data_IF_154118596558
#
_entry.id   IF_154118596558
#
_cell.length_a   1.000
_cell.length_b   1.000
_cell.length_c   1.000
_cell.angle_alpha   90.00
_cell.angle_beta   90.00
_cell.angle_gamma   90.00
#
_symmetry.space_group_name_H-M   'P 1'
#
loop_
_entity.id
_entity.type
_entity.pdbx_description
1 polymer ?
#
# COMPACT_ATOMS: atom_id res chain seq x y z
N UNK A 1 13.54 30.12 -31.08
CA UNK A 1 13.91 29.28 -30.36
C UNK A 1 13.79 27.99 -30.92
N UNK A 2 15.62 27.94 -30.64
CA UNK A 2 15.51 26.16 -31.22
C UNK A 2 14.53 25.00 -29.90
N UNK A 3 14.05 23.81 -30.93
CA UNK A 3 13.07 23.25 -30.78
C UNK A 3 14.39 22.07 -29.76
N UNK A 4 13.65 21.62 -28.64
CA UNK A 4 14.18 20.35 -28.21
C UNK A 4 14.36 19.39 -28.86
N UNK A 5 15.67 18.52 -28.92
CA UNK A 5 15.88 17.24 -29.63
C UNK A 5 15.12 16.04 -28.92
N UNK A 6 14.76 15.32 -29.69
CA UNK A 6 14.27 14.20 -28.38
C UNK A 6 14.71 13.30 -27.49
N UNK A 7 15.66 13.22 -27.44
CA UNK A 7 16.64 12.81 -26.25
C UNK A 7 16.57 14.00 -25.29
N UNK A 8 16.64 14.68 -25.14
CA UNK A 8 16.53 16.19 -24.75
C UNK A 8 15.17 15.89 -24.31
N UNK A 9 14.02 15.91 -24.40
CA UNK A 9 12.85 15.43 -24.17
C UNK A 9 12.80 14.27 -23.06
N UNK A 10 13.38 13.25 -23.72
CA UNK A 10 13.36 11.82 -22.69
C UNK A 10 14.51 12.29 -21.83
N UNK A 11 15.39 12.79 -21.63
CA UNK A 11 16.49 13.28 -20.18
C UNK A 11 15.50 14.26 -19.12
N UNK A 12 14.80 15.00 -19.99
CA UNK A 12 13.77 16.26 -18.72
C UNK A 12 12.90 15.31 -18.28
N UNK A 13 12.04 14.51 -18.97
CA UNK A 13 10.77 13.48 -18.55
C UNK A 13 11.55 12.54 -17.61
N UNK A 14 12.90 12.26 -17.20
CA UNK A 14 13.53 11.09 -16.45
C UNK A 14 13.59 11.95 -15.36
N UNK A 15 14.27 13.01 -15.49
CA UNK A 15 15.02 14.40 -14.42
C UNK A 15 13.41 14.77 -13.75
N UNK A 16 12.33 14.94 -14.27
CA UNK A 16 10.91 15.20 -13.89
C UNK A 16 10.16 14.15 -12.86
N UNK A 17 10.54 12.88 -13.35
CA UNK A 17 10.06 11.71 -12.85
C UNK A 17 11.31 11.59 -11.50
N UNK A 18 12.57 11.77 -11.92
CA UNK A 18 13.40 11.53 -10.25
C UNK A 18 12.79 12.86 -9.78
N UNK A 19 13.07 13.93 -10.01
CA UNK A 19 12.58 14.89 -8.55
C UNK A 19 11.53 14.76 -8.01
N UNK A 20 9.88 13.95 -8.86
CA UNK A 20 8.98 13.61 -8.58
C UNK A 20 8.50 12.29 -7.56
N UNK A 21 9.41 11.65 -7.94
CA UNK A 21 9.91 10.18 -6.99
C UNK A 21 10.64 11.18 -5.40
N UNK A 22 11.81 11.83 -5.17
CA UNK A 22 12.29 12.20 -4.44
C UNK A 22 11.55 13.27 -3.60
N UNK A 23 10.40 14.04 -3.88
CA UNK A 23 9.62 14.79 -3.79
C UNK A 23 8.76 13.80 -2.95
N UNK A 24 8.44 12.78 -3.45
CA UNK A 24 7.24 12.02 -2.92
C UNK A 24 7.44 11.37 -1.64
N UNK A 25 8.97 10.74 -1.43
CA UNK A 25 10.04 10.34 -0.99
C UNK A 25 10.48 10.88 0.50
N UNK A 26 10.39 12.12 0.30
CA UNK A 26 10.78 13.25 1.43
C UNK A 26 9.33 13.78 2.53
N UNK A 27 8.36 13.38 1.66
CA UNK A 27 7.14 13.92 2.02
C UNK A 27 6.51 12.46 3.23
N UNK A 28 6.59 11.17 2.41
CA UNK A 28 6.32 9.76 3.36
C UNK A 28 7.46 10.05 4.28
N UNK A 29 8.65 10.38 4.11
CA UNK A 29 9.40 10.27 5.45
C UNK A 29 9.22 11.36 6.61
N UNK A 30 8.68 12.66 6.11
CA UNK A 30 8.62 13.34 6.84
C UNK A 30 7.46 13.25 8.07
N UNK A 31 6.14 12.80 6.99
CA UNK A 31 4.89 12.13 7.96
C UNK A 31 4.86 10.89 8.47
N UNK A 32 6.19 10.00 8.16
CA UNK A 32 6.07 8.54 9.18
C UNK A 32 7.27 9.47 10.21
N UNK A 33 7.64 9.93 10.60
CA UNK A 33 8.66 10.79 11.69
C UNK A 33 7.56 11.60 12.58
N UNK A 34 6.53 12.22 11.79
CA UNK A 34 5.51 12.62 12.66
C UNK A 34 4.67 11.82 13.35
N UNK A 35 4.31 10.97 12.80
CA UNK A 35 3.46 9.25 13.60
C UNK A 35 4.59 8.41 14.48
N UNK A 36 5.88 8.55 13.97
CA UNK A 36 6.85 8.01 15.15
C UNK A 36 6.51 8.40 16.21
N UNK A 37 6.92 10.07 16.25
CA UNK A 37 6.37 10.59 17.81
C UNK A 37 5.26 10.11 18.44
N UNK A 38 4.22 10.56 17.37
CA UNK A 38 2.81 10.05 18.35
C UNK A 38 2.55 8.60 18.43
N UNK A 39 3.03 7.57 17.82
CA UNK A 39 3.13 6.38 18.50
C UNK A 39 4.35 6.01 19.62
N UNK A 40 4.94 6.57 19.93
CA UNK A 40 6.20 6.76 20.75
C UNK A 40 5.28 7.31 22.03
N UNK A 41 4.65 8.47 22.17
CA UNK A 41 3.85 8.87 23.31
C UNK A 41 2.89 7.70 23.43
N UNK A 42 2.43 6.89 23.20
CA UNK A 42 1.24 5.84 23.52
C UNK A 42 0.20 6.01 22.63
N UNK A 43 0.22 6.76 21.59
CA UNK A 43 -1.04 6.90 20.48
C UNK A 43 -0.81 5.79 19.57
N UNK A 44 -2.37 5.58 18.83
CA UNK A 44 -2.37 4.28 18.07
C UNK A 44 -2.78 5.09 16.61
N UNK A 45 -1.24 4.59 15.89
CA UNK A 45 -1.78 5.09 14.24
C UNK A 45 -2.39 4.90 13.47
N UNK A 46 -3.99 3.60 14.09
CA UNK A 46 -4.63 2.87 13.67
C UNK A 46 -5.60 3.68 13.92
N UNK A 47 -6.55 4.64 13.71
CA UNK A 47 -7.98 4.56 14.42
C UNK A 47 -9.23 3.49 14.19
N UNK A 48 -10.04 3.70 15.35
CA UNK A 48 -11.22 2.37 15.39
C UNK A 48 -11.79 2.58 13.85
N UNK A 49 -11.90 3.36 13.36
CA UNK A 49 -12.84 3.39 12.27
C UNK A 49 -12.26 3.02 11.11
N UNK A 50 -10.45 3.47 10.79
CA UNK A 50 -9.77 2.51 10.43
C UNK A 50 -9.60 0.86 10.77
N UNK A 51 -9.58 0.70 11.58
CA UNK A 51 -9.34 -0.64 12.23
C UNK A 51 -10.67 -1.50 11.42
N UNK A 52 -12.30 -1.04 11.33
CA UNK A 52 -13.31 -1.37 10.89
C UNK A 52 -13.16 -1.63 9.86
N UNK A 53 -12.80 -0.49 8.71
CA UNK A 53 -12.80 -0.58 7.53
C UNK A 53 -11.56 -1.93 7.10
N UNK A 54 -10.93 -1.85 7.43
CA UNK A 54 -9.54 -2.54 7.18
C UNK A 54 -10.37 -4.40 7.35
N UNK A 55 -10.76 -4.71 8.53
CA UNK A 55 -11.53 -5.74 8.40
C UNK A 55 -12.94 -6.29 7.63
N UNK A 56 -13.62 -5.27 7.08
CA UNK A 56 -14.32 -5.09 5.88
C UNK A 56 -13.68 -5.43 4.63
N UNK A 57 -12.61 -4.63 4.71
CA UNK A 57 -11.90 -4.89 3.05
C UNK A 57 -11.68 -6.23 3.20
N UNK A 58 -10.13 -6.54 4.42
CA UNK A 58 -10.12 -8.12 4.52
C UNK A 58 -10.96 -8.69 4.01
N UNK A 59 -12.02 -8.98 4.17
CA UNK A 59 -13.07 -10.04 3.79
C UNK A 59 -13.18 -10.06 2.46
N UNK A 60 -13.54 -8.95 1.60
CA UNK A 60 -13.52 -9.12 0.30
C UNK A 60 -12.64 -9.73 -0.44
N UNK A 61 -10.62 -9.46 0.02
CA UNK A 61 -9.98 -9.27 -0.47
C UNK A 61 -9.98 -10.44 -0.69
N UNK A 62 -10.22 -11.52 0.82
CA UNK A 62 -9.74 -13.25 0.54
C UNK A 62 -11.08 -13.78 -0.27
N UNK A 63 -12.03 -13.15 -0.83
CA UNK A 63 -12.84 -13.47 -1.67
C UNK A 63 -12.40 -13.52 -3.00
N UNK A 64 -12.24 -12.72 -3.11
CA UNK A 64 -11.58 -12.26 -4.33
C UNK A 64 -9.57 -12.85 -4.46
N UNK A 65 -8.89 -13.36 -3.93
CA UNK A 65 -7.99 -14.00 -4.00
C UNK A 65 -8.13 -15.31 -4.06
N UNK A 66 -9.20 -15.93 -3.47
CA UNK A 66 -10.40 -17.52 -3.68
C UNK A 66 -10.50 -17.56 -5.20
N UNK A 67 -11.48 -16.48 -5.64
CA UNK A 67 -11.48 -16.46 -7.36
C UNK A 67 -10.34 -16.44 -7.88
N UNK A 68 -9.04 -15.44 -7.55
CA UNK A 68 -7.50 -15.67 -8.56
C UNK A 68 -7.07 -17.43 -8.25
N UNK A 69 -7.54 -17.53 -6.88
CA UNK A 69 -6.80 -19.28 -7.19
C UNK A 69 -7.42 -20.51 -7.88
N UNK A 70 -8.55 -19.94 -8.08
CA UNK A 70 -9.73 -20.84 -8.63
C UNK A 70 -9.49 -20.52 -10.38
N UNK A 71 -9.18 -19.47 -10.77
CA UNK A 71 -8.96 -19.03 -12.38
C UNK A 71 -7.33 -18.91 -12.78
N UNK A 72 -6.75 -19.21 -11.96
CA UNK A 72 -5.21 -19.33 -12.29
C UNK A 72 -5.06 -19.93 -13.29
N UNK A 73 -5.43 -21.57 -12.74
CA UNK A 73 -5.09 -22.50 -14.18
C UNK A 73 -5.87 -22.39 -15.16
N UNK A 74 -6.94 -21.32 -16.08
CA UNK A 74 -7.56 -21.06 -17.08
C UNK A 74 -7.48 -19.88 -18.21
N UNK A 75 -6.75 -18.95 -16.62
CA UNK A 75 -6.68 -17.49 -17.56
C UNK A 75 -5.56 -16.80 -17.13
N UNK A 76 -4.06 -17.68 -17.00
CA UNK A 76 -2.78 -17.22 -16.03
C UNK A 76 -2.81 -15.44 -15.59
N UNK A 77 -2.43 -15.13 -16.33
CA UNK A 77 -1.75 -13.68 -16.24
C UNK A 77 -2.26 -12.75 -15.31
N UNK A 78 -3.26 -12.38 -15.61
CA UNK A 78 -4.19 -11.54 -14.83
C UNK A 78 -4.72 -11.79 -13.56
N UNK A 79 -4.71 -12.96 -13.25
CA UNK A 79 -5.45 -13.72 -12.26
C UNK A 79 -4.15 -13.41 -11.15
N UNK A 80 -2.96 -14.23 -11.58
CA UNK A 80 -1.53 -14.07 -11.07
C UNK A 80 -0.77 -12.43 -10.50
N UNK A 81 -1.43 -11.51 -11.44
CA UNK A 81 -0.67 -10.66 -11.03
C UNK A 81 -2.06 -9.71 -10.14
N UNK A 82 -3.45 -10.10 -10.27
CA UNK A 82 -4.80 -9.18 -9.16
C UNK A 82 -4.25 -10.29 -8.17
N UNK A 83 -3.80 -11.41 -8.04
CA UNK A 83 -3.87 -12.23 -6.84
C UNK A 83 -2.38 -11.74 -5.86
N UNK A 84 -1.32 -11.54 -6.80
CA UNK A 84 -0.40 -10.74 -5.57
C UNK A 84 -0.67 -9.22 -5.26
N UNK A 85 -1.37 -8.44 -5.67
CA UNK A 85 -1.70 -7.30 -5.81
C UNK A 85 -2.54 -7.40 -4.10
N UNK A 86 -3.91 -8.48 -4.29
CA UNK A 86 -4.25 -9.22 -2.85
C UNK A 86 -3.46 -9.33 -2.05
N UNK A 87 -2.38 -10.45 -2.37
CA UNK A 87 -1.99 -10.88 -0.97
C UNK A 87 -1.33 -9.38 -0.09
N UNK A 88 -0.47 -8.67 -0.81
CA UNK A 88 0.49 -7.56 -0.60
C UNK A 88 -1.13 -6.42 0.27
N UNK A 89 -2.24 -6.36 -0.76
CA UNK A 89 -3.51 -5.95 0.73
C UNK A 89 -3.83 -6.45 1.91
N UNK A 90 -3.74 -7.83 1.71
CA UNK A 90 -4.07 -8.27 2.98
C UNK A 90 -3.02 -8.43 3.92
N UNK A 91 -1.75 -8.80 3.47
CA UNK A 91 -0.55 -8.07 4.65
C UNK A 91 -0.63 -6.68 5.52
N UNK A 92 -1.04 -6.15 3.97
CA UNK A 92 -0.84 -4.44 5.23
C UNK A 92 -2.51 -4.36 5.63
N UNK A 93 -3.26 -4.55 5.48
CA UNK A 93 -4.28 -5.27 6.34
C UNK A 93 -4.07 -5.48 7.69
N UNK A 94 -3.32 -6.46 7.95
CA UNK A 94 -2.95 -7.62 8.85
C UNK A 94 -1.99 -6.96 9.99
N UNK A 95 -1.32 -6.20 9.21
CA UNK A 95 -0.10 -5.74 10.14
C UNK A 95 -0.89 -3.47 10.62
N UNK A 96 -1.86 -3.11 9.78
CA UNK A 96 -2.58 -2.33 10.57
C UNK A 96 -3.38 -2.42 11.54
N UNK A 97 -4.36 -3.87 11.24
CA UNK A 97 -4.80 -4.22 11.95
C UNK A 97 -4.09 -4.44 13.72
N UNK A 98 -3.38 -5.19 13.01
CA UNK A 98 -2.12 -5.54 14.42
C UNK A 98 -1.83 -4.55 15.68
N UNK A 99 -1.36 -3.29 14.91
CA UNK A 99 -0.87 -2.51 15.37
C UNK A 99 -2.05 -1.31 16.28
N UNK A 100 -3.72 -1.43 15.59
CA UNK A 100 -4.67 -1.15 16.49
C UNK A 100 -4.59 -1.65 17.76
N UNK A 101 -4.41 -2.99 17.63
CA UNK A 101 -4.18 -4.36 18.54
C UNK A 101 -3.15 -3.93 19.57
N UNK A 102 -2.27 -2.99 19.36
CA UNK A 102 -1.19 -3.21 20.32
C UNK A 102 -0.29 -4.69 20.07
N UNK A 103 -0.74 -5.30 18.83
CA UNK A 103 0.34 -6.66 18.83
C UNK A 103 1.62 -6.45 18.37
N UNK A 104 2.29 -7.75 18.22
CA UNK A 104 3.71 -7.34 18.07
C UNK A 104 3.65 -7.59 16.46
N UNK A 105 4.72 -6.16 15.63
CA UNK A 105 5.31 -6.51 14.67
C UNK A 105 6.40 -6.18 14.21
N UNK A 106 7.22 -7.30 13.38
CA UNK A 106 8.77 -7.25 13.82
C UNK A 106 9.13 -6.49 12.21
N UNK A 107 10.63 -5.89 12.03
CA UNK A 107 11.40 -5.29 11.74
C UNK A 107 11.20 -5.86 10.18
N UNK A 108 11.57 -7.14 10.40
CA UNK A 108 11.38 -8.11 8.85
C UNK A 108 10.30 -8.26 8.20
N UNK A 109 9.14 -8.05 9.25
CA UNK A 109 7.39 -8.59 8.26
C UNK A 109 7.13 -6.50 7.65
N UNK A 110 8.31 -5.77 8.40
CA UNK A 110 7.43 -4.52 7.99
C UNK A 110 8.37 -4.08 6.77
N UNK A 111 9.40 -4.80 6.75
CA UNK A 111 10.75 -4.38 5.63
C UNK A 111 9.87 -5.36 4.21
N UNK A 112 9.73 -6.72 4.69
CA UNK A 112 9.45 -7.30 3.35
C UNK A 112 7.87 -6.85 2.87
N UNK A 113 6.81 -6.46 3.70
CA UNK A 113 5.64 -5.51 2.90
C UNK A 113 6.18 -4.26 2.27
N UNK A 114 7.07 -3.67 2.85
CA UNK A 114 7.47 -2.50 2.10
C UNK A 114 8.35 -2.54 0.88
N UNK A 115 9.03 -3.41 0.47
CA UNK A 115 9.41 -3.91 -0.48
C UNK A 115 8.56 -4.90 -1.67
N UNK A 116 7.78 -5.72 -0.86
CA UNK A 116 6.61 -6.09 -2.00
C UNK A 116 6.01 -5.29 -2.57
N UNK A 117 5.60 -4.25 -1.72
CA UNK A 117 4.17 -2.95 -2.48
C UNK A 117 5.10 -2.63 -3.06
N UNK A 118 6.37 -2.19 -3.52
CA UNK A 118 7.06 -1.66 -4.59
C UNK A 118 6.96 -1.84 -5.73
N UNK A 119 6.49 -3.44 -5.99
CA UNK A 119 6.50 -4.74 -7.08
C UNK A 119 4.74 -4.70 -7.19
N UNK A 120 3.87 -4.43 -6.65
CA UNK A 120 2.63 -4.96 -7.30
C UNK A 120 1.91 -3.58 -8.03
N UNK A 121 1.36 -4.17 -8.78
CA UNK A 121 0.67 -3.44 -9.76
C UNK A 121 -1.08 -3.67 -9.49
N UNK A 122 -1.80 -2.48 -9.10
CA UNK A 122 -3.24 -2.54 -9.12
C UNK A 122 -3.86 -2.49 -10.12
N UNK A 123 -3.45 -2.55 -11.58
CA UNK A 123 -4.42 -2.32 -12.83
C UNK A 123 -5.29 -3.65 -13.39
N UNK A 124 -4.55 -4.87 -12.68
CA UNK A 124 -4.89 -6.60 -12.89
C UNK A 124 -6.14 -6.60 -12.08
N UNK A 125 -5.96 -5.99 -10.73
CA UNK A 125 -7.32 -6.28 -9.94
C UNK A 125 -8.36 -5.46 -10.14
N UNK A 126 -8.25 -3.78 -10.86
CA UNK A 126 -9.48 -3.05 -10.71
C UNK A 126 -10.23 -3.28 -12.20
N UNK A 127 -9.74 -3.75 -12.96
CA UNK A 127 -10.23 -4.47 -14.14
C UNK A 127 -11.04 -5.83 -14.15
N UNK A 128 -10.39 -6.79 -13.42
CA UNK A 128 -10.83 -8.09 -12.86
C UNK A 128 -12.18 -7.77 -11.65
N UNK A 129 -12.05 -7.02 -10.81
CA UNK A 129 -12.68 -6.98 -9.91
C UNK A 129 -13.70 -5.81 -9.52
N UNK A 130 -13.52 -4.41 -9.48
CA UNK A 130 -14.37 -3.29 -9.19
C UNK A 130 -15.49 -3.46 -10.57
N UNK A 131 -15.56 -3.97 -11.57
CA UNK A 131 -16.85 -4.07 -12.44
C UNK A 131 -17.72 -4.77 -11.69
N UNK A 132 -17.18 -5.71 -11.02
CA UNK A 132 -18.51 -7.02 -10.34
C UNK A 132 -18.90 -6.26 -9.17
N UNK A 133 -18.54 -5.36 -8.54
CA UNK A 133 -18.94 -4.58 -7.40
C UNK A 133 -20.07 -4.04 -7.38
N UNK A 134 -21.09 -3.68 -6.19
CA UNK A 134 -21.77 -3.17 -6.00
C UNK A 134 -21.01 -1.68 -6.31
N UNK A 135 -22.09 -0.25 -6.48
CA UNK A 135 -21.49 0.69 -6.26
C UNK A 135 -20.89 1.57 -5.18
N UNK A 136 -21.62 1.19 -4.24
CA UNK A 136 -21.40 1.71 -2.97
C UNK A 136 -19.93 0.65 -2.35
N UNK A 137 -19.81 -0.81 -2.56
CA UNK A 137 -18.74 -1.41 -2.54
C UNK A 137 -17.64 -0.81 -3.37
N UNK A 138 -17.90 -0.79 -4.80
CA UNK A 138 -16.62 -0.13 -5.03
C UNK A 138 -16.13 1.34 -4.60
N UNK A 139 -16.78 2.34 -3.95
CA UNK A 139 -16.63 3.17 -3.36
C UNK A 139 -15.42 3.25 -2.23
N UNK A 140 -15.77 2.09 -1.45
CA UNK A 140 -15.10 1.61 -0.35
C UNK A 140 -14.03 1.09 -0.91
N UNK A 141 -13.93 0.71 -1.95
CA UNK A 141 -12.05 0.22 -2.16
C UNK A 141 -11.61 0.99 -2.88
N UNK A 142 -12.20 2.01 -3.75
CA UNK A 142 -11.58 3.32 -3.90
C UNK A 142 -10.93 3.96 -3.01
N UNK A 143 -11.65 4.44 -1.99
CA UNK A 143 -11.30 5.78 -0.52
C UNK A 143 -10.52 4.80 0.23
N UNK A 144 -10.27 3.43 0.08
CA UNK A 144 -9.19 2.86 0.62
C UNK A 144 -7.94 2.63 0.03
N UNK A 145 -7.84 2.70 -1.47
CA UNK A 145 -7.08 2.58 -2.23
C UNK A 145 -6.44 4.13 -2.05
N UNK A 146 -7.39 5.35 -2.03
CA UNK A 146 -6.94 6.44 -2.09
C UNK A 146 -5.98 6.46 -0.55
N UNK A 147 -6.13 6.03 0.59
CA UNK A 147 -5.85 6.41 1.96
C UNK A 147 -4.59 5.86 1.72
N UNK A 148 -3.97 4.69 0.63
CA UNK A 148 -2.77 3.59 0.61
C UNK A 148 -1.49 4.71 0.96
N UNK A 149 -1.35 5.69 0.51
CA UNK A 149 -0.49 7.23 0.68
C UNK A 149 -0.35 6.75 2.03
N UNK A 150 -0.90 7.41 2.98
CA UNK A 150 -1.33 7.56 4.38
C UNK A 150 -0.60 6.29 4.91
N UNK A 151 -1.14 4.93 4.89
CA UNK A 151 -1.15 3.86 4.90
C UNK A 151 0.50 3.20 4.97
N UNK A 152 1.24 4.11 3.51
CA UNK A 152 2.56 3.98 3.35
C UNK A 152 3.78 4.48 5.27
N UNK A 153 2.68 5.83 5.11
CA UNK A 153 3.64 6.53 6.01
C UNK A 153 3.25 6.20 7.79
N UNK A 154 2.47 5.17 7.97
CA UNK A 154 2.11 4.16 8.88
C UNK A 154 3.45 3.17 9.20
N UNK A 155 3.02 2.59 8.05
CA UNK A 155 3.90 1.24 7.89
C UNK A 155 5.94 1.90 8.09
N UNK A 156 6.08 3.03 7.54
CA UNK A 156 7.32 3.82 7.71
C UNK A 156 7.68 4.25 9.23
N UNK A 157 6.18 4.54 9.58
CA UNK A 157 6.73 5.31 10.94
C UNK A 157 7.26 4.12 12.25
N UNK A 158 6.23 2.63 11.78
CA UNK A 158 6.41 1.67 12.88
C UNK A 158 8.15 1.20 12.73
N UNK A 159 8.22 0.98 10.79
CA UNK A 159 10.08 0.54 10.83
C UNK A 159 10.53 1.83 12.04
N UNK A 160 10.61 2.68 11.88
CA UNK A 160 11.44 3.52 12.46
C UNK A 160 11.36 3.40 14.23
N UNK A 161 10.20 3.32 14.48
CA UNK A 161 9.79 3.09 15.94
C UNK A 161 10.70 1.38 16.37
N UNK A 162 9.91 0.50 15.64
CA UNK A 162 11.30 -0.86 15.58
C UNK A 162 12.62 -0.73 15.69
N UNK A 163 13.12 0.31 15.02
CA UNK A 163 14.67 0.82 14.85
C UNK A 163 15.67 1.15 15.93
N UNK A 164 14.50 2.38 16.52
CA UNK A 164 14.93 2.88 17.65
C UNK A 164 15.00 2.19 18.94
N UNK A 165 13.95 1.35 19.20
CA UNK A 165 13.84 0.56 20.65
C UNK A 165 14.55 -0.40 20.50
N UNK A 166 15.50 -0.95 19.11
CA UNK A 166 16.60 -1.71 19.54
C UNK A 166 18.15 -1.08 19.64
N UNK A 167 18.03 0.61 19.95
CA UNK A 167 19.39 1.64 19.88
C UNK A 167 18.88 1.59 21.34
#
# INVERSE_FOLDING_TARGET
MESLTEEDMRMESAFVAYCNIGIGAYYHFSMAQKWSEEILAGSKAVSYSDFMALQRLSELLRIAGERCDLMKDETDLPYVEAGRYIECMLDECSILMRTHLSKIVTMDELCYHLDFREYVDVDAFNKLFLPDYAPEVRRDIIAFQNKFAARGDILYALLIVSAKMQL
#
